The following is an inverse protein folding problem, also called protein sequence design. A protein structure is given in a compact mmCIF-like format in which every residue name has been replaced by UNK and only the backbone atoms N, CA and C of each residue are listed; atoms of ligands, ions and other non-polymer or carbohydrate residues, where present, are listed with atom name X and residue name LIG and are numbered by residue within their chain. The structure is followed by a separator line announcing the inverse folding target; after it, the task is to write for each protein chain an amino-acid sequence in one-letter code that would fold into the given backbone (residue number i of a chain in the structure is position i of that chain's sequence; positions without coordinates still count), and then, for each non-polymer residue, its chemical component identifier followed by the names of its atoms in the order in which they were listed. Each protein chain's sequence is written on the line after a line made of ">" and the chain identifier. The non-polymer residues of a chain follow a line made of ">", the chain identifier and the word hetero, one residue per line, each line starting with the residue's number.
data_IF_293746253359
#
_entry.id   IF_293746253359
#
_cell.length_a   1.000
_cell.length_b   1.000
_cell.length_c   1.000
_cell.angle_alpha   90.00
_cell.angle_beta   90.00
_cell.angle_gamma   90.00
#
_symmetry.space_group_name_H-M   'P 1'
#
loop_
_entity.id
_entity.type
_entity.pdbx_description
1 polymer ?
#
# COMPACT_ATOMS: atom_id res chain seq x y z
N UNK A 1 -44.77 -15.16 16.40
CA UNK A 1 -44.99 -14.57 15.78
C UNK A 1 -43.89 -13.27 15.82
N UNK A 2 -43.79 -12.90 14.69
CA UNK A 2 -42.53 -11.56 14.60
C UNK A 2 -43.36 -10.53 14.69
N UNK A 3 -42.86 -9.82 15.46
CA UNK A 3 -43.98 -7.88 15.49
C UNK A 3 -43.27 -7.39 13.91
N UNK A 4 -44.85 -6.90 13.48
CA UNK A 4 -44.19 -6.57 11.85
C UNK A 4 -43.28 -5.18 12.20
N UNK A 5 -42.98 -4.17 13.11
CA UNK A 5 -41.86 -3.52 13.16
C UNK A 5 -41.06 -3.86 13.22
N UNK A 6 -40.31 -5.18 13.88
CA UNK A 6 -39.36 -5.75 13.63
C UNK A 6 -39.26 -6.45 12.05
N UNK A 7 -39.94 -7.01 11.16
CA UNK A 7 -40.05 -6.77 9.77
C UNK A 7 -39.13 -5.86 8.90
N UNK A 8 -40.47 -4.94 9.29
CA UNK A 8 -39.54 -3.73 8.46
C UNK A 8 -38.62 -3.12 8.73
N UNK A 9 -37.92 -3.04 9.96
CA UNK A 9 -36.75 -2.57 10.22
C UNK A 9 -35.58 -3.60 9.83
N UNK A 10 -36.05 -4.97 9.51
CA UNK A 10 -35.02 -5.81 9.18
C UNK A 10 -34.84 -5.81 7.19
N UNK A 11 -36.15 -5.54 6.99
CA UNK A 11 -36.13 -5.14 5.41
C UNK A 11 -35.47 -3.39 4.98
N UNK A 12 -35.50 -2.58 6.18
CA UNK A 12 -34.68 -0.97 5.92
C UNK A 12 -33.23 -1.25 6.38
N UNK A 13 -33.00 -1.89 7.21
CA UNK A 13 -31.49 -2.29 7.05
C UNK A 13 -31.04 -3.08 6.29
N UNK A 14 -31.44 -4.03 5.49
CA UNK A 14 -30.96 -4.82 4.08
C UNK A 14 -30.70 -4.20 2.82
N UNK A 15 -32.44 -3.37 2.86
CA UNK A 15 -31.89 -2.43 1.63
C UNK A 15 -30.76 -0.84 1.96
N UNK A 16 -30.90 -0.67 3.08
CA UNK A 16 -29.46 0.21 3.48
C UNK A 16 -28.47 -0.15 3.23
N UNK A 17 -27.91 -1.55 3.37
CA UNK A 17 -26.74 -2.29 3.14
C UNK A 17 -26.22 -2.45 1.81
N UNK A 18 -27.29 -2.98 0.86
CA UNK A 18 -27.44 -2.89 -0.14
C UNK A 18 -26.40 -1.60 -1.03
N UNK A 19 -27.34 -0.24 -0.75
CA UNK A 19 -26.98 1.05 -1.03
C UNK A 19 -25.56 1.16 -0.73
N UNK A 20 -25.01 0.93 0.56
CA UNK A 20 -23.68 1.18 1.03
C UNK A 20 -22.91 0.42 0.32
N UNK A 21 -23.19 -1.40 -0.31
CA UNK A 21 -22.05 -1.81 -1.20
C UNK A 21 -22.45 -1.29 -2.38
N UNK A 22 -23.03 -0.97 -3.02
CA UNK A 22 -22.86 -0.50 -4.46
C UNK A 22 -22.36 0.95 -4.21
N UNK A 23 -22.96 2.12 -3.49
CA UNK A 23 -21.74 2.91 -3.19
C UNK A 23 -20.28 2.89 -3.18
N UNK A 24 -20.00 1.79 -2.18
CA UNK A 24 -18.59 1.56 -2.28
C UNK A 24 -17.75 0.76 -3.34
N UNK A 25 -18.54 0.11 -4.02
CA UNK A 25 -18.30 -0.86 -5.80
C UNK A 25 -17.93 0.40 -6.36
N UNK A 26 -18.74 0.99 -6.46
CA UNK A 26 -18.93 2.63 -7.02
C UNK A 26 -17.94 3.06 -7.40
N UNK A 27 -17.37 4.08 -5.80
CA UNK A 27 -16.59 4.56 -5.37
C UNK A 27 -15.04 3.57 -5.77
N UNK A 28 -15.11 1.77 -5.45
CA UNK A 28 -13.80 1.07 -5.77
C UNK A 28 -13.11 1.64 -7.23
N UNK A 29 -14.20 1.14 -8.30
CA UNK A 29 -14.35 1.47 -9.36
C UNK A 29 -13.11 2.80 -10.30
N UNK A 30 -13.80 3.71 -9.56
CA UNK A 30 -12.87 4.92 -9.82
C UNK A 30 -11.73 5.01 -8.80
N UNK A 31 -11.67 4.80 -7.72
CA UNK A 31 -10.86 4.64 -6.97
C UNK A 31 -9.16 3.89 -6.89
N UNK A 32 -9.56 2.87 -6.99
CA UNK A 32 -8.30 1.35 -7.20
C UNK A 32 -7.24 2.36 -8.57
N UNK A 33 -8.15 2.00 -9.41
CA UNK A 33 -7.10 2.48 -10.51
C UNK A 33 -6.21 3.86 -10.46
N UNK A 34 -6.86 4.83 -9.96
CA UNK A 34 -6.19 6.27 -9.56
C UNK A 34 -5.50 5.96 -8.63
N UNK A 35 -5.51 5.31 -7.57
CA UNK A 35 -4.33 4.69 -6.34
C UNK A 35 -3.23 4.07 -6.89
N UNK A 36 -3.20 3.49 -7.91
CA UNK A 36 -2.61 2.42 -8.55
C UNK A 36 -1.31 3.63 -9.58
N UNK A 37 -2.47 4.59 -10.24
CA UNK A 37 -1.62 5.39 -11.38
C UNK A 37 -0.82 6.49 -10.56
N UNK A 38 -1.32 6.99 -9.34
CA UNK A 38 -0.61 8.08 -8.61
C UNK A 38 0.68 7.32 -8.04
N UNK A 39 0.33 6.03 -7.28
CA UNK A 39 1.61 5.71 -7.18
C UNK A 39 2.61 5.42 -7.96
N UNK A 40 2.42 4.71 -8.92
CA UNK A 40 3.48 4.63 -9.75
C UNK A 40 3.81 5.83 -10.17
N UNK A 41 3.07 6.83 -10.50
CA UNK A 41 3.76 8.22 -11.33
C UNK A 41 4.77 8.83 -9.94
N UNK A 42 4.48 8.83 -8.91
CA UNK A 42 4.95 9.23 -7.54
C UNK A 42 6.13 9.09 -7.64
N UNK A 43 6.08 7.44 -7.14
CA UNK A 43 7.71 6.54 -7.70
C UNK A 43 8.41 6.60 -8.45
N UNK A 44 7.84 6.74 -9.99
CA UNK A 44 9.23 7.41 -10.90
C UNK A 44 9.69 8.70 -10.43
N UNK A 45 9.17 9.97 -9.93
CA UNK A 45 9.48 10.91 -9.75
C UNK A 45 10.36 10.78 -8.84
N UNK A 46 10.14 10.17 -7.32
CA UNK A 46 11.14 9.77 -6.53
C UNK A 46 12.65 8.77 -6.50
N UNK A 47 12.33 7.87 -7.14
CA UNK A 47 13.38 6.66 -7.69
C UNK A 47 13.78 6.73 -9.01
N UNK A 48 13.49 7.62 -9.59
CA UNK A 48 13.46 7.03 -11.50
C UNK A 48 12.93 6.32 -12.33
N UNK A 49 13.45 6.04 -12.92
CA UNK A 49 13.34 5.02 -14.58
C UNK A 49 12.75 3.33 -13.58
N UNK A 50 13.61 3.00 -12.74
CA UNK A 50 13.64 1.70 -12.23
C UNK A 50 12.80 1.56 -11.27
N UNK A 51 11.84 2.37 -10.84
CA UNK A 51 10.24 2.96 -10.62
C UNK A 51 9.31 2.21 -11.53
N UNK A 52 9.66 1.88 -12.44
CA UNK A 52 8.96 1.72 -14.11
C UNK A 52 8.43 -0.20 -13.85
N UNK A 53 9.25 -0.62 -13.52
CA UNK A 53 9.21 -1.93 -13.20
C UNK A 53 8.28 -2.82 -11.72
N UNK A 54 7.90 -1.83 -10.76
CA UNK A 54 7.16 -1.57 -9.71
C UNK A 54 5.43 -1.92 -9.82
N UNK A 55 5.46 -2.99 -8.98
CA UNK A 55 3.92 -4.09 -9.47
C UNK A 55 2.79 -3.18 -8.13
N UNK A 56 2.46 -2.38 -8.81
CA UNK A 56 1.42 -1.49 -7.55
C UNK A 56 -0.08 -2.16 -7.48
N UNK A 57 -0.48 -2.27 -6.09
CA UNK A 57 -1.46 -3.26 -5.68
C UNK A 57 -2.30 -2.09 -4.90
N UNK A 58 -3.89 -1.72 -4.57
CA UNK A 58 -4.87 -1.42 -4.10
C UNK A 58 -4.83 -1.47 -2.53
N UNK A 59 -4.48 -0.72 -1.32
CA UNK A 59 -4.64 -0.94 -0.12
C UNK A 59 -5.66 -1.03 0.55
N UNK A 60 -7.05 -1.10 -0.41
CA UNK A 60 -8.06 -1.13 0.25
C UNK A 60 -8.55 0.28 -0.05
N UNK A 61 -10.12 0.14 0.29
CA UNK A 61 -11.09 1.62 -0.20
C UNK A 61 -10.53 2.26 1.51
N UNK A 62 -10.51 3.30 1.65
CA UNK A 62 -10.36 4.22 3.27
C UNK A 62 -11.63 5.27 2.68
N UNK A 63 -12.93 5.24 4.05
CA UNK A 63 -13.96 6.22 4.33
C UNK A 63 -13.58 7.53 3.26
N UNK A 64 -12.38 7.92 2.64
CA UNK A 64 -11.94 9.50 2.53
C UNK A 64 -11.91 9.19 0.68
N UNK A 65 -12.47 9.25 -0.03
CA UNK A 65 -12.49 9.75 -1.67
C UNK A 65 -10.86 10.17 -2.03
N UNK A 66 -10.49 11.40 -0.86
CA UNK A 66 -9.54 12.46 -1.68
C UNK A 66 -8.10 11.32 -0.97
N UNK A 67 -8.02 10.25 -0.23
CA UNK A 67 -6.78 9.40 0.09
C UNK A 67 -6.48 8.62 -0.59
N UNK A 68 -5.61 8.67 -2.01
CA UNK A 68 -4.93 7.77 -2.61
C UNK A 68 -3.98 7.04 -2.27
N UNK A 69 -4.19 5.44 -2.31
CA UNK A 69 -3.00 4.40 -1.40
C UNK A 69 -3.19 3.28 -2.07
N UNK A 70 -1.66 3.15 -2.84
CA UNK A 70 -1.26 1.63 -3.26
C UNK A 70 0.05 1.05 -2.72
N UNK A 71 0.16 0.18 -3.38
CA UNK A 71 1.59 -0.62 -2.27
C UNK A 71 2.29 -1.24 -3.40
N UNK A 72 3.42 -1.81 -3.01
CA UNK A 72 4.39 -2.22 -4.01
C UNK A 72 5.15 -2.93 -3.20
N UNK A 73 5.16 -4.56 -3.52
CA UNK A 73 6.01 -5.43 -2.94
C UNK A 73 7.36 -5.40 -3.33
N UNK A 74 8.60 -5.11 -2.86
CA UNK A 74 9.83 -5.14 -3.07
C UNK A 74 10.48 -6.38 -3.21
N UNK A 75 10.08 -6.75 -1.89
CA UNK A 75 10.63 -8.25 -1.71
C UNK A 75 10.47 -8.96 -0.43
N UNK A 76 10.48 -10.36 -0.19
CA UNK A 76 10.14 -11.45 1.04
C UNK A 76 11.72 -11.92 0.88
N UNK A 77 12.85 -11.49 2.19
CA UNK A 77 13.92 -12.21 2.17
C UNK A 77 13.78 -12.14 4.22
N UNK A 78 14.62 -12.98 4.14
CA UNK A 78 15.34 -13.37 5.67
C UNK A 78 14.21 -12.96 6.51
N UNK A 79 12.87 -13.32 6.62
CA UNK A 79 11.67 -13.69 6.94
C UNK A 79 11.22 -11.74 7.04
N UNK A 80 11.53 -11.11 6.18
CA UNK A 80 10.83 -9.95 6.48
C UNK A 80 10.64 -9.22 5.06
N UNK A 81 9.30 -8.57 5.03
CA UNK A 81 8.41 -8.09 4.00
C UNK A 81 8.72 -6.63 3.79
N UNK A 82 9.53 -6.10 2.70
CA UNK A 82 9.85 -4.84 2.66
C UNK A 82 8.54 -4.48 0.99
N UNK A 83 8.00 -3.45 1.59
CA UNK A 83 6.81 -2.59 1.03
C UNK A 83 7.27 -1.36 0.23
N UNK A 84 7.12 -0.84 -1.05
CA UNK A 84 7.09 0.83 -0.86
C UNK A 84 5.08 0.59 -0.59
N UNK A 85 5.45 2.12 0.03
CA UNK A 85 3.28 2.76 0.62
C UNK A 85 3.17 3.94 -0.26
N UNK A 86 2.88 3.49 -1.17
CA UNK A 86 2.24 5.40 -1.91
C UNK A 86 1.22 6.03 -0.62
N UNK A 87 1.14 7.25 -0.30
CA UNK A 87 -0.03 8.10 0.11
C UNK A 87 -0.04 9.07 -0.41
N UNK A 88 -1.32 9.64 -1.25
CA UNK A 88 -1.37 10.85 -1.25
C UNK A 88 -2.73 11.72 -0.84
N UNK A 89 -2.52 12.52 -0.29
CA UNK A 89 -4.18 13.18 0.25
C UNK A 89 -4.14 14.70 -0.18
N UNK A 90 -4.76 15.03 -1.16
CA UNK A 90 -4.78 17.10 -1.44
C UNK A 90 -3.28 17.05 -2.69
N UNK A 91 -2.99 17.99 -2.16
CA UNK A 91 -1.47 18.21 -2.96
C UNK A 91 -0.14 17.43 -2.24
N UNK A 92 -0.48 16.79 -1.01
CA UNK A 92 0.95 15.86 -0.42
C UNK A 92 0.75 14.52 -0.56
N UNK A 93 1.64 14.26 -1.27
CA UNK A 93 2.24 12.85 -1.72
C UNK A 93 3.29 12.56 -1.26
N UNK A 94 3.39 11.13 -0.74
CA UNK A 94 4.37 10.41 0.47
C UNK A 94 4.60 8.92 -0.23
N UNK A 95 5.51 8.73 -0.04
CA UNK A 95 6.71 7.14 -0.11
C UNK A 95 7.36 6.90 0.79
N UNK A 96 6.80 6.25 1.19
CA UNK A 96 7.18 4.87 2.26
C UNK A 96 7.89 3.76 2.39
N UNK A 97 9.02 3.64 2.93
CA UNK A 97 9.14 2.23 3.16
C UNK A 97 8.77 1.58 4.29
N UNK A 98 7.95 0.48 4.20
CA UNK A 98 7.07 -0.37 4.78
C UNK A 98 8.35 -1.72 5.08
N UNK A 99 9.30 -2.19 6.35
CA UNK A 99 9.69 -3.43 6.53
C UNK A 99 9.22 -4.09 7.65
N UNK A 100 8.72 -5.31 7.44
CA UNK A 100 7.78 -5.32 8.18
C UNK A 100 8.05 -7.45 8.89
N UNK A 101 8.09 -7.67 9.67
CA UNK A 101 8.50 -9.24 10.07
C UNK A 101 7.33 -10.03 10.28
N UNK A 102 7.86 -11.19 9.70
CA UNK A 102 6.95 -12.28 9.53
C UNK A 102 6.74 -13.15 10.75
N UNK A 103 7.34 -13.41 11.18
CA UNK A 103 7.23 -13.86 12.71
C UNK A 103 7.43 -13.10 14.14
N UNK A 104 6.97 -11.70 13.84
CA UNK A 104 7.48 -10.45 15.13
C UNK A 104 6.23 -9.59 15.11
N UNK A 105 5.92 -8.81 15.88
CA UNK A 105 5.25 -7.84 15.76
C UNK A 105 5.84 -6.35 14.97
N UNK A 106 7.16 -6.54 14.61
CA UNK A 106 8.18 -5.51 14.66
C UNK A 106 8.04 -4.80 12.79
N UNK A 107 7.60 -3.94 12.52
CA UNK A 107 7.74 -3.02 11.62
C UNK A 107 8.81 -1.72 11.76
N UNK A 108 9.39 -1.31 10.34
CA UNK A 108 10.14 -0.15 10.27
C UNK A 108 9.14 0.54 8.54
N UNK A 109 8.46 2.04 9.27
CA UNK A 109 7.93 2.71 8.01
C UNK A 109 8.75 3.84 7.55
N UNK A 110 9.33 4.11 7.06
CA UNK A 110 10.72 5.63 6.54
C UNK A 110 9.91 6.05 5.48
N UNK A 111 10.21 7.46 5.49
CA UNK A 111 9.77 7.93 4.11
C UNK A 111 11.17 7.78 3.16
N UNK A 112 10.50 8.19 1.90
CA UNK A 112 11.68 8.02 1.00
C UNK A 112 11.88 8.98 -0.16
N UNK A 113 12.88 9.54 0.03
CA UNK A 113 12.67 11.14 -1.00
C UNK A 113 13.14 10.70 -2.09
N UNK A 114 14.69 9.59 -2.10
CA UNK A 114 15.22 9.33 -3.39
C UNK A 114 15.60 8.12 -3.40
N UNK A 115 16.16 7.28 -4.42
CA UNK A 115 16.59 6.24 -4.37
C UNK A 115 17.91 6.22 -3.86
N UNK A 116 18.54 6.99 -3.20
CA UNK A 116 19.51 6.64 -2.48
C UNK A 116 19.40 6.46 -1.32
N UNK A 117 18.72 7.39 -0.63
CA UNK A 117 17.72 7.18 0.52
C UNK A 117 16.72 5.83 0.57
N UNK A 118 16.25 5.27 -0.08
CA UNK A 118 16.16 3.69 0.04
C UNK A 118 16.75 2.97 -0.33
N UNK A 119 17.75 3.38 -0.72
CA UNK A 119 19.44 2.21 -0.62
C UNK A 119 19.78 1.94 1.00
N UNK A 120 19.74 3.66 1.44
CA UNK A 120 20.41 4.00 3.16
C UNK A 120 19.28 2.94 3.91
N UNK A 121 17.73 3.39 3.68
CA UNK A 121 16.81 2.33 4.83
C UNK A 121 17.23 0.70 4.31
N UNK A 122 17.07 0.24 3.22
CA UNK A 122 17.44 -0.72 2.72
C UNK A 122 18.47 -1.54 3.37
N UNK A 123 19.85 -0.82 4.04
CA UNK A 123 21.44 -0.86 4.61
C UNK A 123 20.77 -1.07 5.75
N UNK A 124 19.56 -0.74 6.63
CA UNK A 124 19.67 -0.96 7.93
C UNK A 124 18.55 -2.22 8.39
N UNK A 125 18.37 -2.81 7.25
CA UNK A 125 17.56 -3.84 7.41
C UNK A 125 18.29 -5.31 8.04
N UNK A 126 18.27 -6.14 8.86
CA UNK A 126 18.73 -7.67 8.74
C UNK A 126 18.58 -7.98 7.58
N UNK A 127 17.46 -7.81 6.46
CA UNK A 127 17.90 -8.69 4.94
C UNK A 127 19.19 -7.92 4.54
N UNK A 128 19.63 -6.93 4.42
CA UNK A 128 20.69 -6.08 4.01
C UNK A 128 21.79 -7.38 3.46
N UNK A 129 22.55 -8.13 4.51
CA UNK A 129 23.41 -9.30 3.83
C UNK A 129 23.02 -9.86 2.43
N UNK A 130 21.74 -10.02 2.13
CA UNK A 130 21.35 -10.69 1.02
C UNK A 130 20.83 -10.18 0.02
N UNK A 131 20.29 -8.68 0.24
CA UNK A 131 20.21 -7.70 -0.60
C UNK A 131 21.34 -7.33 -1.64
N UNK A 132 22.41 -7.15 -0.47
CA UNK A 132 23.62 -6.40 -1.32
C UNK A 132 24.99 -7.42 -0.53
N UNK A 133 24.78 -8.81 -1.46
CA UNK A 133 25.89 -9.78 -1.17
C UNK A 133 27.28 -8.74 -1.33
N UNK A 134 28.23 -8.79 -0.47
CA UNK A 134 29.41 -8.27 -0.71
C UNK A 134 30.21 -8.91 -2.00
N UNK A 135 30.61 -7.82 -2.88
CA UNK A 135 31.41 -8.62 -4.16
C UNK A 135 32.97 -8.73 -3.58
N UNK A 136 33.29 -10.42 -2.76
CA UNK A 136 34.12 -10.95 -2.79
C UNK A 136 34.23 -12.00 -3.23
N UNK A 137 34.81 -11.92 -4.74
CA UNK A 137 34.93 -13.09 -4.98
C UNK A 137 36.56 -12.14 -5.74
N UNK A 138 37.41 -13.10 -5.16
CA UNK A 138 39.11 -12.84 -5.67
C UNK A 138 38.88 -13.39 -7.01
N UNK A 139 39.59 -12.70 -7.97
CA UNK A 139 40.74 -13.11 -9.31
C UNK A 139 40.90 -11.93 -9.18
#
# INVERSE_FOLDING_TARGET
>A
MTHPIMLAAADELTTAEGRRIAERDSRWRSWGPRSVTAGAAYARVVLGAEAATLEWEVLGLLPFEGHLQAVAVLDTVGGQRMELYYSGEGDVERLMLRVSCASCPSQMVEEVTSLEGLGQLLSQTPAWKVIAPRTGGEV
#
